data_IF_959905907882
#
_entry.id   IF_959905907882
#
_cell.length_a   1.000
_cell.length_b   1.000
_cell.length_c   1.000
_cell.angle_alpha   90.00
_cell.angle_beta   90.00
_cell.angle_gamma   90.00
#
_symmetry.space_group_name_H-M   'P 1'
#
loop_
_entity.id
_entity.type
_entity.pdbx_description
1 polymer ?
#
# COMPACT_ATOMS: atom_id res chain seq x y z
N UNK A 1 -29.26 -47.14 45.80
CA UNK A 1 -28.60 -46.05 46.56
C UNK A 1 -28.08 -45.16 45.38
N UNK A 2 -28.47 -43.83 45.36
CA UNK A 2 -27.95 -42.79 44.16
C UNK A 2 -26.61 -41.99 44.52
N UNK A 3 -25.68 -41.77 44.20
CA UNK A 3 -25.21 -40.60 43.90
C UNK A 3 -24.34 -40.02 42.45
N UNK A 4 -24.81 -39.35 41.59
CA UNK A 4 -23.99 -38.20 41.41
C UNK A 4 -23.35 -37.87 39.71
N UNK A 5 -23.41 -38.37 39.21
CA UNK A 5 -22.89 -37.61 37.75
C UNK A 5 -23.11 -36.05 38.25
N UNK A 6 -21.82 -35.35 38.61
CA UNK A 6 -21.81 -33.83 38.50
C UNK A 6 -21.21 -33.26 37.48
N UNK A 7 -21.79 -32.35 36.77
CA UNK A 7 -21.93 -31.45 35.64
C UNK A 7 -20.74 -30.91 35.31
N UNK A 8 -19.84 -31.59 34.08
CA UNK A 8 -18.88 -30.69 33.75
C UNK A 8 -19.04 -29.33 32.61
N UNK A 9 -20.50 -28.69 32.88
CA UNK A 9 -20.92 -27.54 31.90
C UNK A 9 -20.33 -26.50 32.51
N UNK A 10 -19.50 -25.86 33.70
CA UNK A 10 -19.03 -25.54 34.51
C UNK A 10 -17.61 -24.87 33.74
N UNK A 11 -17.14 -26.06 33.62
CA UNK A 11 -15.76 -25.82 32.89
C UNK A 11 -15.58 -25.57 31.63
N UNK A 12 -16.70 -26.14 30.64
CA UNK A 12 -17.09 -25.97 29.38
C UNK A 12 -16.89 -24.83 28.77
N UNK A 13 -17.76 -24.10 29.99
CA UNK A 13 -18.20 -22.63 29.94
C UNK A 13 -17.17 -21.64 29.89
N UNK A 14 -16.28 -21.87 30.94
CA UNK A 14 -15.51 -20.90 31.31
C UNK A 14 -13.94 -21.04 30.04
N UNK A 15 -14.03 -22.29 30.12
CA UNK A 15 -13.28 -22.19 28.81
C UNK A 15 -13.38 -21.74 27.14
N UNK A 16 -14.48 -21.48 26.61
CA UNK A 16 -15.32 -21.17 25.69
C UNK A 16 -15.50 -19.65 25.59
N UNK A 17 -15.70 -19.06 27.03
CA UNK A 17 -15.58 -17.47 27.34
C UNK A 17 -13.64 -16.93 27.38
N UNK A 18 -13.11 -17.69 28.04
CA UNK A 18 -11.41 -17.26 27.71
C UNK A 18 -11.18 -17.65 26.77
N UNK A 19 -11.21 -18.23 25.42
CA UNK A 19 -11.15 -18.62 23.67
C UNK A 19 -11.69 -16.92 23.66
N UNK A 20 -12.63 -17.25 23.39
CA UNK A 20 -13.26 -15.90 22.86
C UNK A 20 -12.76 -14.74 23.39
N UNK A 21 -12.18 -14.61 24.61
CA UNK A 21 -11.79 -13.11 25.01
C UNK A 21 -10.46 -12.85 24.58
N UNK A 22 -9.80 -14.19 24.52
CA UNK A 22 -8.04 -14.09 23.62
C UNK A 22 -8.12 -13.46 22.41
N UNK A 23 -9.46 -14.13 21.48
CA UNK A 23 -9.79 -14.13 20.25
C UNK A 23 -10.03 -12.57 19.96
N UNK A 24 -11.31 -11.48 21.02
CA UNK A 24 -11.07 -10.20 21.12
C UNK A 24 -10.41 -9.41 21.33
N UNK A 25 -9.31 -9.85 22.31
CA UNK A 25 -8.02 -9.13 22.69
C UNK A 25 -6.98 -9.17 21.45
N UNK A 26 -6.67 -9.77 20.21
CA UNK A 26 -6.37 -10.07 19.39
C UNK A 26 -6.94 -9.07 18.12
N UNK A 27 -8.11 -8.84 18.03
CA UNK A 27 -8.92 -8.16 17.21
C UNK A 27 -8.35 -6.40 17.58
N UNK A 28 -8.44 -6.34 18.84
CA UNK A 28 -8.17 -4.84 19.65
C UNK A 28 -7.02 -4.23 19.24
N UNK A 29 -6.08 -5.23 19.33
CA UNK A 29 -4.19 -4.95 19.25
C UNK A 29 -4.21 -4.69 17.42
N UNK A 30 -4.87 -5.08 17.15
CA UNK A 30 -4.99 -4.91 15.27
C UNK A 30 -5.55 -3.27 14.48
N UNK A 31 -5.88 -2.39 15.52
CA UNK A 31 -6.21 -1.49 15.45
C UNK A 31 -5.77 -0.13 15.99
N UNK A 32 -4.02 -0.24 16.20
CA UNK A 32 -3.13 0.90 16.33
C UNK A 32 -1.85 0.88 15.66
N UNK A 33 -2.11 0.44 14.21
CA UNK A 33 -0.72 1.56 13.60
C UNK A 33 -1.82 2.04 12.37
N UNK A 34 -1.98 3.28 13.31
CA UNK A 34 -2.47 4.47 12.05
C UNK A 34 -1.10 5.47 12.50
N UNK A 35 0.15 4.97 11.65
CA UNK A 35 1.31 5.38 11.05
C UNK A 35 0.79 7.38 10.60
N UNK A 36 1.09 7.77 11.66
CA UNK A 36 0.79 9.24 11.71
C UNK A 36 1.91 9.83 10.58
N UNK A 37 2.01 9.37 8.90
CA UNK A 37 3.24 10.59 8.55
C UNK A 37 2.79 11.74 8.89
N UNK A 38 3.51 12.80 9.68
CA UNK A 38 3.72 14.02 9.75
C UNK A 38 3.66 14.72 8.72
N UNK A 39 2.91 15.07 7.95
CA UNK A 39 2.89 16.03 6.62
C UNK A 39 3.76 17.32 7.14
N UNK A 40 5.24 16.66 6.97
CA UNK A 40 6.10 17.99 6.28
C UNK A 40 5.56 18.93 5.44
N UNK A 41 4.79 19.95 5.29
CA UNK A 41 4.29 21.08 4.69
C UNK A 41 5.59 21.92 4.75
N UNK A 42 6.80 22.27 4.79
CA UNK A 42 7.36 23.04 4.58
C UNK A 42 6.83 24.49 3.48
N UNK A 43 6.02 24.99 3.94
CA UNK A 43 5.43 26.14 3.64
C UNK A 43 6.74 26.96 3.10
N UNK A 44 6.83 26.55 1.63
CA UNK A 44 7.74 27.63 0.67
C UNK A 44 6.78 29.24 0.19
N UNK A 45 7.00 30.02 1.49
CA UNK A 45 6.78 31.85 1.37
C UNK A 45 8.43 31.88 0.45
N UNK A 46 7.75 31.97 -1.08
CA UNK A 46 8.64 32.98 -2.00
C UNK A 46 7.99 32.69 -3.58
N UNK A 47 7.18 33.92 -3.64
CA UNK A 47 7.66 34.20 -5.03
C UNK A 47 8.38 35.37 -5.63
N UNK A 48 9.66 35.38 -5.58
CA UNK A 48 10.25 36.05 -5.73
C UNK A 48 10.25 36.57 -7.55
N UNK A 49 9.47 37.16 -8.20
CA UNK A 49 9.74 38.29 -9.52
C UNK A 49 10.88 38.77 -9.73
N UNK A 50 12.15 38.23 -9.95
CA UNK A 50 12.81 38.91 -9.96
C UNK A 50 13.78 38.85 -12.11
N UNK A 51 13.29 40.07 -12.10
CA UNK A 51 13.87 40.32 -13.81
C UNK A 51 15.15 40.22 -14.12
N UNK A 52 15.69 39.64 -15.02
CA UNK A 52 16.60 38.73 -16.06
C UNK A 52 17.63 40.47 -16.12
N UNK A 53 18.95 40.53 -15.54
CA UNK A 53 20.09 41.30 -15.87
C UNK A 53 21.39 39.95 -15.59
N UNK A 54 22.04 39.83 -16.58
CA UNK A 54 23.83 39.45 -16.44
C UNK A 54 24.81 39.87 -15.30
N UNK A 55 25.48 39.26 -15.26
CA UNK A 55 27.37 38.96 -15.44
C UNK A 55 27.75 38.41 -13.85
N UNK A 56 28.46 37.12 -14.34
CA UNK A 56 30.37 37.06 -13.69
C UNK A 56 29.79 36.07 -12.31
N UNK A 57 30.44 34.97 -12.47
CA UNK A 57 31.15 34.43 -11.59
C UNK A 57 31.02 34.44 -9.90
N UNK A 58 31.11 33.76 -9.30
CA UNK A 58 31.63 32.85 -8.20
C UNK A 58 31.27 32.08 -6.93
N UNK A 59 31.85 31.07 -6.84
CA UNK A 59 31.49 30.55 -5.67
C UNK A 59 30.68 29.20 -5.68
N UNK A 60 31.04 28.07 -6.35
CA UNK A 60 30.54 26.42 -6.04
C UNK A 60 30.74 26.09 -4.68
N UNK A 61 29.61 26.50 -3.51
CA UNK A 61 30.12 25.35 -2.79
C UNK A 61 28.92 24.72 -2.75
N UNK A 62 29.04 23.60 -3.26
CA UNK A 62 28.06 22.47 -3.35
C UNK A 62 28.13 21.69 -1.71
N UNK A 63 27.03 21.47 -1.39
CA UNK A 63 27.04 20.23 -0.45
C UNK A 63 26.27 20.25 0.77
N UNK A 64 24.79 20.17 0.66
CA UNK A 64 23.37 19.23 1.13
C UNK A 64 22.13 19.33 0.67
N UNK A 65 21.87 19.33 -0.52
CA UNK A 65 20.57 19.38 -1.27
C UNK A 65 20.04 17.95 -1.55
N UNK A 66 21.16 17.00 -2.31
CA UNK A 66 20.52 16.14 -3.16
C UNK A 66 19.88 15.10 -3.15
N UNK A 67 19.52 14.26 -1.78
CA UNK A 67 19.21 13.44 -1.12
C UNK A 67 17.71 13.62 -0.95
N UNK A 68 16.95 14.74 -0.99
CA UNK A 68 15.47 14.68 -0.91
C UNK A 68 14.76 15.09 -1.79
N UNK A 69 15.52 15.51 -2.66
CA UNK A 69 14.94 16.04 -3.80
C UNK A 69 15.02 14.56 -5.17
N UNK A 70 15.88 13.65 -4.87
CA UNK A 70 15.91 12.77 -5.88
C UNK A 70 15.21 11.51 -5.22
N UNK A 71 14.74 11.50 -3.88
CA UNK A 71 14.14 10.84 -3.13
C UNK A 71 12.27 11.15 -3.53
N UNK A 72 11.89 12.61 -3.21
CA UNK A 72 10.82 12.79 -3.61
C UNK A 72 10.35 12.51 -5.31
N UNK A 73 11.50 12.77 -6.02
CA UNK A 73 11.19 12.75 -8.00
C UNK A 73 11.18 11.04 -7.77
N UNK A 74 11.67 9.94 -7.42
CA UNK A 74 11.63 8.82 -7.39
C UNK A 74 10.31 8.23 -7.01
N UNK A 75 9.83 9.07 -5.65
CA UNK A 75 8.30 8.56 -5.52
C UNK A 75 7.05 8.97 -6.32
N UNK A 76 7.58 10.68 -6.65
CA UNK A 76 6.59 10.76 -8.47
C UNK A 76 6.47 9.99 -9.40
N UNK A 77 7.61 9.29 -9.63
CA UNK A 77 7.85 8.98 -10.89
C UNK A 77 6.89 7.57 -10.83
N UNK A 78 7.10 6.75 -9.25
CA UNK A 78 6.87 5.16 -9.48
C UNK A 78 5.09 5.91 -8.93
N UNK A 79 4.37 6.83 -8.20
CA UNK A 79 3.07 6.92 -8.23
C UNK A 79 2.54 7.32 -9.48
N UNK A 80 3.16 7.97 -10.34
CA UNK A 80 2.85 8.52 -11.76
C UNK A 80 2.72 6.79 -12.52
N UNK A 81 3.50 6.34 -12.54
CA UNK A 81 3.51 5.11 -13.48
C UNK A 81 2.42 4.15 -12.66
N UNK A 82 2.52 3.83 -11.68
CA UNK A 82 1.51 3.09 -10.60
C UNK A 82 -0.33 3.37 -11.16
N UNK A 83 -0.62 5.04 -11.32
CA UNK A 83 -1.34 5.99 -12.09
C UNK A 83 -1.43 5.09 -13.19
N UNK A 84 -0.70 5.05 -14.45
CA UNK A 84 -0.52 4.63 -15.87
C UNK A 84 -0.93 2.89 -15.84
N UNK A 85 -0.19 2.23 -14.69
CA UNK A 85 -0.77 0.72 -14.81
C UNK A 85 -2.21 0.50 -14.59
N UNK A 86 -2.57 1.35 -13.42
CA UNK A 86 -4.32 0.92 -13.11
C UNK A 86 -5.60 0.86 -14.14
N UNK A 87 -4.56 2.01 -15.41
CA UNK A 87 -5.32 2.01 -16.35
C UNK A 87 -5.64 1.21 -17.60
N UNK A 88 -4.19 0.01 -17.42
CA UNK A 88 -4.10 -0.99 -18.44
C UNK A 88 -4.34 -2.19 -18.26
N UNK A 89 -4.77 -2.43 -16.45
CA UNK A 89 -5.29 -3.11 -15.86
C UNK A 89 -6.82 -3.82 -16.64
N UNK A 90 -7.12 -5.00 -17.39
CA UNK A 90 -8.29 -5.15 -18.21
C UNK A 90 -8.95 -5.31 -16.80
N UNK A 91 -10.29 -5.96 -16.78
CA UNK A 91 -11.43 -6.44 -15.89
C UNK A 91 -11.39 -7.77 -16.53
N UNK A 92 -10.98 -8.74 -15.97
CA UNK A 92 -11.22 -9.96 -16.05
C UNK A 92 -12.41 -10.90 -16.98
N UNK A 93 -12.79 -11.03 -17.94
CA UNK A 93 -13.84 -12.09 -18.90
C UNK A 93 -14.46 -12.96 -17.89
N UNK A 94 -14.15 -13.77 -16.65
CA UNK A 94 -14.56 -14.74 -15.96
C UNK A 94 -15.31 -13.90 -15.25
N UNK A 95 -14.37 -12.80 -14.61
CA UNK A 95 -15.19 -11.57 -13.71
C UNK A 95 -16.04 -11.26 -13.85
N UNK A 96 -16.49 -10.64 -15.35
CA UNK A 96 -17.23 -10.00 -15.96
C UNK A 96 -18.71 -10.84 -15.68
N UNK A 97 -18.12 -11.63 -16.25
CA UNK A 97 -19.70 -13.16 -16.36
C UNK A 97 -20.26 -13.22 -15.55
N UNK A 98 -19.77 -13.13 -14.48
CA UNK A 98 -20.19 -13.90 -13.04
C UNK A 98 -20.05 -12.76 -12.33
N UNK A 99 -20.49 -11.14 -12.74
CA UNK A 99 -20.93 -10.30 -12.24
C UNK A 99 -19.90 -9.51 -10.89
N UNK A 100 -18.72 -10.24 -10.89
CA UNK A 100 -17.64 -10.14 -9.84
C UNK A 100 -17.09 -8.94 -9.36
N UNK A 101 -17.19 -8.10 -8.65
CA UNK A 101 -16.75 -6.89 -8.31
C UNK A 101 -15.55 -6.43 -6.90
N UNK A 102 -14.76 -6.21 -6.63
CA UNK A 102 -14.22 -5.61 -5.54
C UNK A 102 -12.92 -4.66 -5.90
N UNK A 103 -12.09 -4.73 -4.61
CA UNK A 103 -10.95 -3.94 -4.18
C UNK A 103 -9.81 -5.13 -4.40
N UNK A 104 -8.92 -4.69 -4.82
CA UNK A 104 -7.36 -5.08 -5.04
C UNK A 104 -6.29 -4.37 -4.07
N UNK A 105 -5.77 -4.00 -3.20
CA UNK A 105 -3.93 -3.06 -2.71
C UNK A 105 -3.08 -4.63 -2.94
N UNK A 106 -2.09 -4.04 -3.70
CA UNK A 106 -1.02 -4.85 -3.80
C UNK A 106 0.10 -3.78 -3.72
N UNK A 107 1.30 -4.21 -2.56
CA UNK A 107 2.17 -3.14 -2.27
C UNK A 107 3.53 -3.97 -3.34
N UNK A 108 4.06 -3.20 -4.16
CA UNK A 108 5.31 -3.25 -4.77
C UNK A 108 6.32 -2.26 -4.65
N UNK A 109 7.35 -3.36 -4.63
CA UNK A 109 8.56 -2.88 -4.64
C UNK A 109 9.77 -3.07 -5.74
N UNK A 110 10.25 -1.64 -6.31
CA UNK A 110 11.15 -2.22 -7.77
C UNK A 110 12.64 -1.02 -7.43
N UNK A 111 13.36 -1.67 -7.88
CA UNK A 111 14.99 -1.10 -7.68
C UNK A 111 15.50 -1.57 -8.99
N UNK A 112 15.94 0.09 -9.23
CA UNK A 112 16.58 0.45 -10.64
C UNK A 112 15.06 -0.01 -12.00
N UNK A 113 14.49 0.33 -11.55
CA UNK A 113 12.95 -0.11 -12.58
C UNK A 113 12.77 -1.59 -12.75
N UNK A 114 13.49 -2.72 -11.90
CA UNK A 114 13.31 -3.97 -11.88
C UNK A 114 12.19 -4.06 -10.53
N UNK A 115 11.42 -5.27 -11.06
CA UNK A 115 10.54 -5.55 -10.10
C UNK A 115 11.09 -6.86 -8.99
N UNK A 116 11.00 -5.93 -7.82
CA UNK A 116 11.73 -6.84 -6.29
C UNK A 116 10.39 -7.91 -6.11
N UNK A 117 9.52 -7.14 -5.27
CA UNK A 117 8.71 -8.00 -5.26
C UNK A 117 7.02 -7.09 -5.22
N UNK A 118 5.83 -8.00 -5.12
CA UNK A 118 4.80 -7.68 -5.28
C UNK A 118 4.10 -8.92 -3.86
N UNK A 119 3.40 -8.05 -3.44
CA UNK A 119 2.84 -8.23 -2.05
C UNK A 119 0.96 -7.80 -2.40
N UNK A 120 0.11 -8.82 -2.20
CA UNK A 120 -1.59 -8.50 -2.10
C UNK A 120 -1.64 -8.46 -0.66
N UNK A 121 -2.43 -6.79 -0.64
CA UNK A 121 -1.94 -6.39 1.63
C UNK A 121 -3.02 -6.26 1.62
N UNK A 122 -4.32 -6.66 0.35
CA UNK A 122 -5.52 -6.25 1.00
C UNK A 122 -6.25 -6.76 -0.75
N UNK A 123 -7.53 -7.72 -0.57
CA UNK A 123 -8.18 -8.57 -1.32
C UNK A 123 -9.94 -8.02 -0.63
N UNK A 124 -11.13 -8.63 -2.11
CA UNK A 124 -12.11 -8.65 -1.88
C UNK A 124 -12.65 -9.88 -1.87
N UNK A 125 -11.48 -11.34 -1.81
CA UNK A 125 -11.58 -12.45 -1.72
C UNK A 125 -11.96 -13.16 -2.66
N UNK A 126 -11.58 -12.28 -4.00
CA UNK A 126 -11.75 -13.22 -5.69
C UNK A 126 -10.44 -13.17 -6.09
N UNK A 127 -9.79 -14.63 -6.11
CA UNK A 127 -8.51 -14.58 -6.35
C UNK A 127 -8.43 -14.28 -8.22
N UNK A 128 -9.62 -14.19 -8.78
CA UNK A 128 -9.49 -13.62 -10.17
C UNK A 128 -9.21 -12.42 -10.38
N UNK A 129 -9.22 -11.23 -9.17
CA UNK A 129 -9.19 -10.28 -9.35
C UNK A 129 -7.50 -9.79 -8.91
N UNK A 130 -7.10 -10.56 -7.83
CA UNK A 130 -5.46 -10.62 -7.35
C UNK A 130 -5.06 -10.88 -8.47
N UNK A 131 -5.53 -12.02 -9.50
CA UNK A 131 -4.00 -12.80 -10.56
C UNK A 131 -3.87 -11.65 -11.74
N UNK A 132 -5.08 -10.89 -12.03
CA UNK A 132 -5.36 -9.82 -12.64
C UNK A 132 -4.33 -8.55 -12.38
N UNK A 133 -4.33 -8.11 -11.17
CA UNK A 133 -3.48 -7.08 -10.80
C UNK A 133 -2.01 -7.78 -10.49
N UNK A 134 -1.75 -8.90 -9.96
CA UNK A 134 -0.33 -9.73 -9.36
C UNK A 134 -0.20 -9.34 -11.28
N UNK A 135 -0.66 -10.30 -12.53
CA UNK A 135 -0.22 -10.35 -13.58
C UNK A 135 0.50 -8.74 -14.70
N UNK A 136 -0.62 -7.73 -14.50
CA UNK A 136 -0.24 -6.73 -14.86
C UNK A 136 1.04 -6.01 -13.87
N UNK A 137 0.97 -6.14 -13.06
CA UNK A 137 2.10 -5.56 -12.26
C UNK A 137 3.32 -6.13 -12.54
N UNK A 138 3.05 -7.83 -12.65
CA UNK A 138 4.75 -8.56 -13.68
C UNK A 138 5.08 -8.15 -15.06
N UNK A 139 4.09 -7.74 -15.66
CA UNK A 139 4.14 -6.94 -16.97
C UNK A 139 4.55 -5.94 -17.59
N UNK A 140 4.53 -5.29 -16.29
CA UNK A 140 4.50 -3.83 -16.36
C UNK A 140 6.32 -3.11 -16.19
N UNK A 141 6.42 -2.26 -16.90
CA UNK A 141 7.70 -1.82 -16.95
C UNK A 141 7.73 -0.32 -16.28
N UNK A 142 8.58 -1.05 -15.36
CA UNK A 142 8.47 0.31 -14.05
C UNK A 142 9.62 1.26 -14.47
N UNK A 143 9.82 2.83 -13.71
CA UNK A 143 10.49 3.41 -14.32
C UNK A 143 12.24 3.24 -13.63
N UNK A 144 13.13 3.30 -13.99
CA UNK A 144 14.52 3.09 -13.22
C UNK A 144 14.79 4.10 -12.15
N UNK A 145 14.09 3.88 -10.82
CA UNK A 145 14.23 4.39 -9.42
C UNK A 145 13.98 2.97 -8.68
N UNK A 146 14.33 3.03 -7.29
CA UNK A 146 14.35 2.63 -6.35
C UNK A 146 13.06 3.11 -5.30
N UNK A 147 12.50 2.12 -5.13
CA UNK A 147 11.31 2.60 -3.86
C UNK A 147 10.17 1.63 -3.58
N UNK A 148 8.97 1.94 -3.02
CA UNK A 148 7.65 1.25 -2.52
C UNK A 148 6.65 2.05 -3.12
N UNK A 149 6.01 1.34 -3.17
CA UNK A 149 4.48 1.89 -4.10
C UNK A 149 3.22 0.99 -3.76
N UNK A 150 2.09 1.60 -3.38
CA UNK A 150 0.98 0.77 -3.36
C UNK A 150 -0.13 1.03 -4.36
N UNK A 151 -0.70 0.48 -4.90
CA UNK A 151 -1.50 -0.06 -6.13
C UNK A 151 -2.61 -0.56 -5.69
N UNK A 152 -3.99 0.63 -5.88
CA UNK A 152 -5.05 -0.12 -5.40
C UNK A 152 -5.99 0.16 -6.89
N UNK A 153 -6.95 -0.81 -7.29
CA UNK A 153 -7.26 -1.55 -8.05
C UNK A 153 -9.28 -1.40 -7.62
N UNK A 154 -10.05 -0.72 -8.36
CA UNK A 154 -11.15 -1.36 -8.10
C UNK A 154 -12.02 -1.74 -8.97
N UNK A 155 -12.61 -3.16 -9.43
CA UNK A 155 -13.25 -3.40 -10.02
C UNK A 155 -14.96 -3.03 -10.34
N UNK A 156 -15.08 -2.88 -11.16
CA UNK A 156 -16.48 -2.21 -11.10
C UNK A 156 -17.26 -2.34 -12.38
N UNK A 157 -18.67 -2.85 -12.46
CA UNK A 157 -19.10 -2.86 -13.91
C UNK A 157 -20.06 -1.81 -14.24
#
# INVERSE_FOLDING_TARGET
MNAWRKNNLGANLAISVLIHSIIAGILLVSFDSRSTNPLNVAARQGFAVLKEEQSANSGQKATSETKTQSAENAQGLLTESANALRRTIQYPELAYTQDIEGDVRALVRVEDGKLLEVRIIGSSGYSILDNAVTGAIQSWTWPPVTGETTVLIKFRL
#
